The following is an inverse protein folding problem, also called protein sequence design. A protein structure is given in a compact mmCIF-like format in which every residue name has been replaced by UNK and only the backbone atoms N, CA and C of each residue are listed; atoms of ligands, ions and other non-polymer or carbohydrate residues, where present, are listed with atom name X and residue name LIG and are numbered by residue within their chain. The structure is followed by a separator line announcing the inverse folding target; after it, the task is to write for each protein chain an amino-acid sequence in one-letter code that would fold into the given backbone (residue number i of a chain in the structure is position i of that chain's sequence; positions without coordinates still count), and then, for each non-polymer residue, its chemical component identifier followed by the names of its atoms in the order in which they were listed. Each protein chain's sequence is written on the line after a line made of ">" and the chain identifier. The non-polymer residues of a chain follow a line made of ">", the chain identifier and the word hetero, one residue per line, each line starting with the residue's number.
data_IF_990606188902
#
_entry.id   IF_990606188902
#
_cell.length_a   1.000
_cell.length_b   1.000
_cell.length_c   1.000
_cell.angle_alpha   90.00
_cell.angle_beta   90.00
_cell.angle_gamma   90.00
#
_symmetry.space_group_name_H-M   'P 1'
#
loop_
_entity.id
_entity.type
_entity.pdbx_description
1 polymer ?
#
# COMPACT_ATOMS: atom_id res chain seq x y z
N UNK A 1 10.52 12.05 37.35
CA UNK A 1 11.14 11.89 35.76
C UNK A 1 9.15 12.17 35.71
N UNK A 2 7.99 12.27 34.68
CA UNK A 2 7.25 11.83 34.34
C UNK A 2 7.34 11.27 33.44
N UNK A 3 6.59 9.56 33.99
CA UNK A 3 6.44 8.56 32.80
C UNK A 3 5.00 8.96 31.80
N UNK A 4 5.81 8.94 30.23
CA UNK A 4 4.53 9.40 29.25
C UNK A 4 3.83 8.06 29.09
N UNK A 5 2.31 7.76 29.62
CA UNK A 5 1.50 6.60 29.78
C UNK A 5 1.13 6.31 28.19
N UNK A 6 1.14 7.15 27.55
CA UNK A 6 0.44 7.10 25.59
C UNK A 6 0.75 8.08 25.29
N UNK A 7 0.99 8.00 23.90
CA UNK A 7 1.14 9.34 23.08
C UNK A 7 0.77 8.96 21.31
N UNK A 8 -0.01 9.54 21.08
CA UNK A 8 -0.50 9.43 19.24
C UNK A 8 0.87 9.10 18.51
N UNK A 9 2.16 9.35 19.23
CA UNK A 9 3.35 9.05 18.25
C UNK A 9 3.79 8.18 18.07
N UNK A 10 3.52 7.12 19.15
CA UNK A 10 3.79 5.11 19.12
C UNK A 10 2.82 4.92 18.10
N UNK A 11 1.80 5.53 17.77
CA UNK A 11 0.52 4.57 17.11
C UNK A 11 0.22 5.20 15.53
N UNK A 12 1.20 4.90 14.61
CA UNK A 12 1.06 5.35 13.30
C UNK A 12 -0.23 4.70 12.39
N UNK A 13 -0.98 6.07 12.08
CA UNK A 13 -1.93 5.26 11.34
C UNK A 13 -1.39 4.90 10.04
N UNK A 14 -2.09 5.83 8.99
CA UNK A 14 -1.33 5.52 7.50
C UNK A 14 0.01 6.05 7.34
N UNK A 15 0.39 7.12 8.24
CA UNK A 15 1.71 8.25 8.34
C UNK A 15 2.65 7.49 8.92
N UNK A 16 3.89 7.75 8.46
CA UNK A 16 4.77 7.50 9.56
C UNK A 16 5.84 8.49 9.11
N UNK A 17 5.94 9.74 10.29
CA UNK A 17 6.78 10.81 10.53
C UNK A 17 8.48 10.35 10.79
N UNK A 18 9.38 11.25 10.65
CA UNK A 18 10.49 11.09 11.06
C UNK A 18 11.41 11.19 12.43
N UNK A 19 11.52 9.61 12.63
CA UNK A 19 12.04 9.56 14.04
C UNK A 19 10.83 8.18 15.02
N UNK A 20 9.54 8.26 13.94
CA UNK A 20 9.09 7.45 14.42
C UNK A 20 9.18 5.58 14.27
N UNK A 21 8.79 5.02 14.84
CA UNK A 21 8.91 3.57 14.62
C UNK A 21 8.23 3.06 14.24
N UNK A 22 8.46 2.30 12.90
CA UNK A 22 7.32 1.13 12.53
C UNK A 22 8.20 -0.24 13.06
N UNK A 23 7.31 -1.04 13.93
CA UNK A 23 7.20 -2.27 14.21
C UNK A 23 6.63 -3.39 14.29
N UNK A 24 7.30 -4.30 14.99
CA UNK A 24 6.24 -5.64 15.20
C UNK A 24 5.08 -5.56 14.88
N UNK A 25 4.96 -4.64 15.84
CA UNK A 25 3.31 -4.66 16.89
C UNK A 25 2.57 -3.24 16.18
N UNK A 26 3.24 -3.05 15.57
CA UNK A 26 2.52 -1.46 14.67
C UNK A 26 2.33 -1.34 13.00
N UNK A 27 1.51 -1.13 12.42
CA UNK A 27 1.17 -1.04 10.92
C UNK A 27 0.82 -0.07 10.61
N UNK A 28 0.81 0.89 9.14
CA UNK A 28 0.35 1.53 8.56
C UNK A 28 -0.70 1.01 7.93
N UNK A 29 -2.10 1.49 8.02
CA UNK A 29 -3.13 1.26 7.33
C UNK A 29 -3.88 2.24 6.37
N UNK A 30 -4.28 2.33 5.35
CA UNK A 30 -4.26 3.56 4.06
C UNK A 30 -5.71 3.83 4.64
N UNK A 31 -5.70 5.14 4.33
CA UNK A 31 -7.55 5.45 4.28
C UNK A 31 -8.49 4.53 3.03
N UNK A 32 -9.39 4.78 3.16
CA UNK A 32 -10.83 4.06 2.14
C UNK A 32 -10.70 4.51 0.92
N UNK A 33 -10.42 5.82 0.74
CA UNK A 33 -10.37 7.00 -0.38
C UNK A 33 -9.93 8.26 0.00
N UNK A 34 -9.76 9.37 -0.81
CA UNK A 34 -9.10 10.27 -0.98
C UNK A 34 -10.20 11.58 0.23
N UNK A 35 -11.17 11.25 0.56
CA UNK A 35 -12.35 11.64 1.37
C UNK A 35 -12.55 11.05 2.66
N UNK A 36 -12.75 9.83 2.48
CA UNK A 36 -13.07 9.11 3.01
C UNK A 36 -11.54 8.25 4.29
N UNK A 37 -11.74 8.76 5.11
CA UNK A 37 -10.37 8.34 6.00
C UNK A 37 -10.79 7.26 7.01
N UNK A 38 -11.98 6.33 7.31
CA UNK A 38 -11.70 5.31 7.54
C UNK A 38 -11.05 4.16 7.22
N UNK A 39 -10.91 2.91 7.96
CA UNK A 39 -9.93 2.12 7.23
C UNK A 39 -9.98 1.59 6.19
N UNK A 40 -8.98 1.90 5.17
CA UNK A 40 -8.65 0.95 3.72
C UNK A 40 -8.19 -0.12 3.54
N UNK A 41 -8.22 -0.55 2.24
CA UNK A 41 -7.42 -1.92 2.65
C UNK A 41 -6.30 -2.40 2.01
N UNK A 42 -5.73 -1.29 2.12
CA UNK A 42 -4.06 -1.57 2.19
C UNK A 42 -2.94 -1.77 3.72
N UNK A 43 -2.33 -2.51 3.69
CA UNK A 43 -1.30 -2.37 5.07
C UNK A 43 0.09 -2.26 4.31
N UNK A 44 1.10 -1.68 5.30
CA UNK A 44 2.22 -2.09 5.51
C UNK A 44 2.35 -2.40 7.01
N UNK A 45 3.58 -3.87 6.84
CA UNK A 45 3.58 -4.34 8.05
C UNK A 45 5.02 -5.23 7.98
N UNK A 46 5.40 -5.71 8.97
CA UNK A 46 6.48 -6.94 8.74
C UNK A 46 5.73 -8.59 8.74
N UNK A 47 5.91 -8.97 8.12
CA UNK A 47 5.34 -10.32 7.59
C UNK A 47 6.21 -11.42 8.36
N UNK A 48 5.45 -12.44 8.60
CA UNK A 48 6.38 -13.89 9.53
C UNK A 48 7.54 -14.06 9.07
N UNK A 49 8.19 -13.15 7.89
CA UNK A 49 9.32 -13.88 7.48
C UNK A 49 10.69 -12.47 7.54
N UNK A 50 9.91 -12.01 8.35
CA UNK A 50 10.44 -10.31 9.13
C UNK A 50 10.74 -9.46 7.99
N UNK A 51 10.02 -9.48 6.90
CA UNK A 51 10.07 -8.94 5.73
C UNK A 51 8.69 -7.65 5.88
N UNK A 52 9.29 -6.12 5.59
CA UNK A 52 8.45 -5.07 5.36
C UNK A 52 8.04 -5.26 3.98
N UNK A 53 6.20 -5.51 4.56
CA UNK A 53 5.49 -6.03 3.19
C UNK A 53 4.25 -5.34 2.89
N UNK A 54 4.05 -4.95 1.89
CA UNK A 54 2.66 -3.83 1.29
C UNK A 54 1.66 -5.26 1.19
N UNK A 55 0.42 -5.27 1.45
CA UNK A 55 -0.60 -6.18 1.65
C UNK A 55 -1.64 -5.42 1.39
N UNK A 56 -2.12 -6.56 0.41
CA UNK A 56 -3.85 -5.59 -0.30
C UNK A 56 -4.93 -7.01 0.49
N UNK A 57 -5.63 -6.25 1.41
CA UNK A 57 -6.52 -7.22 2.74
C UNK A 57 -8.25 -6.56 2.17
N UNK A 58 -8.36 -6.88 0.61
CA UNK A 58 -9.69 -6.63 0.34
C UNK A 58 -10.63 -7.50 1.23
N UNK A 59 -12.57 -7.34 0.45
CA UNK A 59 -13.61 -8.32 0.98
C UNK A 59 -12.96 -9.56 0.86
N UNK A 60 -12.66 -10.16 -0.40
CA UNK A 60 -12.98 -11.16 -0.83
C UNK A 60 -11.10 -11.96 -0.96
N UNK A 61 -10.24 -11.12 -1.23
CA UNK A 61 -8.70 -11.59 -1.65
C UNK A 61 -8.00 -10.81 -0.74
N UNK A 62 -7.24 -11.61 0.02
CA UNK A 62 -5.73 -10.63 0.33
C UNK A 62 -4.55 -11.49 0.49
N UNK A 63 -3.64 -10.38 -0.28
CA UNK A 63 -2.37 -10.53 -0.99
C UNK A 63 -1.35 -9.71 -0.87
N UNK A 64 -0.35 -10.33 -0.66
CA UNK A 64 1.38 -9.25 -0.63
C UNK A 64 1.46 -8.91 -2.17
N UNK A 65 1.79 -8.03 -1.92
CA UNK A 65 2.28 -7.50 -3.63
C UNK A 65 3.39 -6.78 -3.63
N UNK A 66 4.05 -6.48 -2.20
CA UNK A 66 5.48 -5.92 -2.42
C UNK A 66 5.87 -5.80 -1.13
N UNK A 67 7.53 -6.59 -1.47
CA UNK A 67 7.95 -6.26 -2.71
C UNK A 67 7.44 -7.86 -3.32
N UNK A 68 7.87 -7.85 -4.65
CA UNK A 68 7.34 -8.56 -5.47
C UNK A 68 7.36 -10.20 -5.49
N UNK A 69 5.89 -10.75 -5.01
CA UNK A 69 5.63 -12.01 -4.35
C UNK A 69 6.62 -13.23 -5.22
N UNK A 70 6.65 -12.76 -6.53
CA UNK A 70 7.10 -14.04 -7.14
C UNK A 70 8.61 -13.93 -7.08
N UNK A 71 9.74 -13.20 -6.49
CA UNK A 71 11.32 -13.18 -6.13
C UNK A 71 10.93 -13.64 -4.28
N UNK A 72 11.88 -14.38 -4.64
CA UNK A 72 12.45 -14.66 -3.15
C UNK A 72 13.19 -13.25 -2.33
N UNK A 73 13.33 -13.50 -1.53
CA UNK A 73 13.39 -12.52 -0.13
C UNK A 73 15.16 -11.80 -0.90
N UNK A 74 16.12 -12.48 -0.79
CA UNK A 74 17.08 -12.38 -1.68
C UNK A 74 17.36 -11.60 -3.01
N UNK A 75 16.60 -12.07 -3.54
CA UNK A 75 15.97 -11.42 -5.21
C UNK A 75 15.88 -9.94 -4.78
N UNK A 76 14.83 -9.93 -4.24
CA UNK A 76 14.22 -8.70 -3.44
C UNK A 76 14.99 -7.66 -2.90
N UNK A 77 16.14 -8.05 -2.34
CA UNK A 77 17.44 -7.09 -1.74
C UNK A 77 16.89 -6.98 -0.40
N UNK A 78 16.24 -7.84 0.45
CA UNK A 78 15.55 -8.47 1.19
C UNK A 78 16.18 -9.22 2.53
N UNK A 79 16.83 -9.13 3.70
CA UNK A 79 17.32 -10.01 4.61
C UNK A 79 16.33 -10.57 5.35
N UNK A 80 15.65 -11.94 5.94
CA UNK A 80 14.94 -12.33 6.45
C UNK A 80 15.49 -12.55 7.65
N UNK A 81 16.73 -12.56 8.07
CA UNK A 81 17.56 -13.14 9.34
C UNK A 81 17.49 -12.20 10.60
N UNK A 82 17.32 -10.31 10.71
CA UNK A 82 16.81 -9.77 11.50
C UNK A 82 15.45 -9.80 11.95
N UNK A 83 15.40 -10.41 12.96
CA UNK A 83 14.14 -10.54 13.80
C UNK A 83 13.61 -9.44 14.64
N UNK A 84 14.27 -8.17 14.21
CA UNK A 84 13.86 -6.73 15.40
C UNK A 84 12.80 -6.54 14.60
N UNK A 85 12.83 -6.45 13.33
CA UNK A 85 10.97 -5.67 12.59
C UNK A 85 10.85 -4.30 12.85
N UNK A 86 12.18 -3.22 12.61
CA UNK A 86 11.56 -2.39 13.31
C UNK A 86 12.69 -1.17 11.55
N UNK A 87 11.30 -0.14 11.36
CA UNK A 87 11.57 0.29 10.15
C UNK A 87 11.74 2.22 10.63
N UNK A 88 12.28 3.13 10.00
CA UNK A 88 12.52 4.23 10.36
C UNK A 88 12.86 5.12 9.37
N UNK A 89 11.97 6.34 9.27
CA UNK A 89 12.83 7.41 8.27
C UNK A 89 13.31 8.43 8.68
N UNK A 90 14.41 8.98 8.67
CA UNK A 90 15.36 10.19 9.43
C UNK A 90 14.53 11.49 9.20
N UNK A 91 14.93 12.55 9.11
CA UNK A 91 14.56 13.82 9.25
C UNK A 91 15.17 14.21 7.91
N UNK A 92 16.35 13.51 7.18
CA UNK A 92 17.08 14.03 6.10
C UNK A 92 16.87 13.22 4.81
N UNK A 93 15.65 12.48 4.81
CA UNK A 93 14.52 11.18 4.15
C UNK A 93 15.49 10.30 3.40
N UNK A 94 16.21 9.70 4.75
CA UNK A 94 16.66 8.17 4.22
C UNK A 94 15.66 7.27 5.18
N UNK A 95 15.11 6.48 4.63
CA UNK A 95 14.48 5.41 5.21
C UNK A 95 14.93 4.10 5.12
N UNK A 96 15.26 2.99 6.26
CA UNK A 96 15.77 2.15 6.72
C UNK A 96 15.09 1.26 7.41
N UNK A 97 15.15 -0.25 7.30
CA UNK A 97 14.16 -1.05 7.54
C UNK A 97 15.51 -2.12 8.10
N UNK A 98 14.92 -2.86 9.23
CA UNK A 98 15.71 -3.88 9.45
C UNK A 98 16.12 -5.22 8.74
N UNK A 99 14.97 -5.69 7.32
CA UNK A 99 15.15 -6.98 6.61
C UNK A 99 16.08 -6.01 5.26
N UNK A 100 16.83 -4.56 5.56
CA UNK A 100 17.80 -4.18 4.59
C UNK A 100 17.11 -3.62 3.77
N UNK A 101 15.84 -3.57 3.49
CA UNK A 101 15.73 -2.30 3.19
C UNK A 101 15.78 -1.10 3.11
N UNK A 102 16.34 -0.66 1.93
CA UNK A 102 16.65 1.61 2.33
C UNK A 102 16.24 2.27 1.51
N UNK A 103 15.97 3.39 1.39
CA UNK A 103 16.17 4.38 0.23
C UNK A 103 16.27 5.65 0.59
N UNK A 104 16.56 6.79 -0.61
CA UNK A 104 17.19 7.73 -0.75
C UNK A 104 16.00 8.87 -1.20
N UNK A 105 14.72 9.87 -0.43
CA UNK A 105 14.60 10.97 -1.09
C UNK A 105 15.25 11.90 -2.05
N UNK A 106 14.55 12.05 -3.20
CA UNK A 106 15.46 12.88 -4.17
C UNK A 106 15.95 14.15 -3.49
N UNK A 107 15.45 14.30 -2.79
CA UNK A 107 15.91 15.81 -1.81
C UNK A 107 16.12 15.50 -0.58
N UNK A 108 16.93 14.16 -0.59
CA UNK A 108 18.16 13.87 0.63
C UNK A 108 19.21 14.76 0.94
N UNK A 109 18.73 15.27 2.18
CA UNK A 109 19.82 16.09 3.02
C UNK A 109 19.69 17.19 3.02
N UNK A 110 18.48 17.76 2.15
CA UNK A 110 17.40 18.79 3.06
C UNK A 110 16.83 18.69 4.02
N UNK A 111 16.87 19.80 4.71
CA UNK A 111 16.11 20.13 5.94
C UNK A 111 14.57 20.62 5.10
N UNK A 112 13.79 19.42 5.58
CA UNK A 112 12.34 19.64 5.07
C UNK A 112 11.47 18.82 6.12
N UNK A 113 10.27 19.65 6.05
CA UNK A 113 8.92 18.48 6.48
C UNK A 113 8.47 17.27 5.91
N UNK A 114 8.60 16.22 6.42
CA UNK A 114 8.50 15.01 5.77
C UNK A 114 7.53 13.94 6.31
N UNK A 115 7.16 13.12 5.63
CA UNK A 115 5.77 12.02 5.67
C UNK A 115 5.78 11.27 5.21
N UNK A 116 5.99 9.63 5.45
CA UNK A 116 5.93 8.50 4.83
C UNK A 116 4.29 7.95 5.01
N UNK A 117 3.54 7.88 3.69
CA UNK A 117 2.20 7.83 4.09
C UNK A 117 1.89 5.98 3.20
N UNK A 118 1.26 5.94 3.64
CA UNK A 118 0.50 4.58 2.83
C UNK A 118 -1.08 5.40 2.41
N UNK A 119 -0.77 5.53 0.76
CA UNK A 119 -2.62 6.09 0.22
C UNK A 119 -3.23 5.68 -0.01
N UNK A 120 -4.09 5.92 -0.13
CA UNK A 120 -5.53 4.86 -0.57
C UNK A 120 -5.27 4.20 -1.54
N UNK A 121 -4.24 4.31 -2.54
CA UNK A 121 -4.58 3.55 -3.73
C UNK A 121 -3.39 2.75 -3.71
N UNK A 122 -2.98 2.04 -2.66
CA UNK A 122 -1.83 1.41 -1.80
C UNK A 122 -0.36 1.16 -2.19
N UNK A 123 -0.17 2.43 -2.75
CA UNK A 123 0.89 2.90 -3.13
C UNK A 123 1.48 3.25 -1.19
N UNK A 124 2.69 3.25 -1.30
CA UNK A 124 3.86 4.07 -0.02
C UNK A 124 4.51 5.06 -0.80
N UNK A 125 4.88 6.20 -0.29
CA UNK A 125 5.20 7.94 -1.10
C UNK A 125 5.63 8.46 0.19
N UNK A 126 7.05 8.96 -0.04
CA UNK A 126 7.63 9.78 0.87
C UNK A 126 7.04 11.04 0.10
N UNK A 127 6.83 11.87 1.29
CA UNK A 127 6.22 13.58 0.67
C UNK A 127 6.78 14.66 1.65
N UNK A 128 7.77 15.55 0.67
CA UNK A 128 8.35 17.15 1.47
C UNK A 128 7.67 17.98 1.47
N UNK A 129 7.71 18.77 2.03
CA UNK A 129 7.23 19.88 2.21
C UNK A 129 7.64 21.32 1.51
N UNK A 130 7.08 21.29 0.47
CA UNK A 130 8.10 22.42 -0.49
C UNK A 130 7.60 24.24 -0.45
N UNK A 131 7.89 24.26 0.85
CA UNK A 131 7.95 26.19 0.99
C UNK A 131 7.34 26.69 0.09
N UNK A 132 8.29 27.29 -0.90
CA UNK A 132 7.84 28.38 -1.97
C UNK A 132 6.51 27.79 -2.55
N UNK A 133 5.93 26.96 -2.77
CA UNK A 133 4.67 26.25 -3.40
C UNK A 133 3.20 26.43 -2.37
N UNK A 134 4.10 26.06 -0.82
CA UNK A 134 3.03 25.69 0.02
C UNK A 134 2.07 24.07 -0.52
N UNK A 135 3.08 23.31 -0.61
CA UNK A 135 2.68 22.42 -1.28
C UNK A 135 3.45 20.39 -0.89
N UNK A 136 2.98 19.50 -0.81
CA UNK A 136 3.24 18.23 -0.31
C UNK A 136 3.99 17.77 -1.81
N UNK A 137 5.30 17.39 -1.78
CA UNK A 137 6.03 16.84 -3.68
C UNK A 137 5.88 15.30 -3.11
N UNK A 138 5.86 14.76 -4.09
CA UNK A 138 6.63 13.13 -3.74
C UNK A 138 7.88 13.35 -3.86
N UNK A 139 8.74 13.25 -2.86
CA UNK A 139 9.96 12.83 -2.94
C UNK A 139 10.67 11.04 -3.45
N UNK A 140 9.75 10.51 -2.81
CA UNK A 140 10.25 8.93 -3.24
C UNK A 140 8.74 7.72 -3.50
N UNK A 141 8.54 7.37 -4.22
CA UNK A 141 7.57 6.22 -4.15
C UNK A 141 8.06 4.48 -4.42
N UNK A 142 7.13 3.65 -3.43
CA UNK A 142 7.54 2.57 -4.24
C UNK A 142 7.45 1.87 -5.33
N UNK A 143 6.13 1.54 -6.01
CA UNK A 143 5.50 1.58 -7.05
C UNK A 143 5.53 2.56 -8.03
N UNK A 144 6.12 2.56 -9.08
CA UNK A 144 6.16 3.54 -10.35
C UNK A 144 4.76 3.06 -11.31
N UNK A 145 4.48 1.84 -11.06
CA UNK A 145 3.29 1.90 -12.33
C UNK A 145 1.91 0.89 -11.32
N UNK A 146 1.14 1.52 -11.06
CA UNK A 146 -0.01 1.71 -10.64
C UNK A 146 -1.20 0.62 -10.54
N UNK A 147 -0.92 0.00 -11.94
CA UNK A 147 -1.48 -1.37 -12.13
C UNK A 147 -1.10 -2.62 -11.88
N UNK A 148 0.47 -2.45 -10.84
CA UNK A 148 1.13 -3.41 -10.25
C UNK A 148 0.41 -3.88 -8.76
N UNK A 149 0.16 -2.37 -8.46
CA UNK A 149 -0.75 -2.93 -7.13
C UNK A 149 -1.72 -3.68 -6.96
N UNK A 150 -1.83 -4.80 -6.06
CA UNK A 150 -3.09 -5.91 -6.21
C UNK A 150 -4.36 -4.40 -5.51
N UNK A 151 -5.76 -5.42 -5.84
CA UNK A 151 -7.08 -4.65 -5.52
C UNK A 151 -6.81 -3.52 -6.31
N UNK A 152 -6.26 -2.75 -6.75
CA UNK A 152 -6.25 -1.34 -7.43
C UNK A 152 -7.29 -1.12 -8.18
N UNK A 153 -8.14 -1.82 -8.87
CA UNK A 153 -9.48 -2.22 -9.85
C UNK A 153 -10.09 -3.28 -8.94
N UNK A 154 -10.12 -3.90 -8.04
CA UNK A 154 -10.76 -4.76 -7.01
C UNK A 154 -10.52 -6.60 -8.36
N UNK A 155 -11.93 -7.32 -7.94
CA UNK A 155 -11.79 -8.27 -8.16
C UNK A 155 -12.76 -8.60 -9.94
N UNK A 156 -12.13 -9.26 -11.04
CA UNK A 156 -13.02 -9.54 -12.42
C UNK A 156 -12.73 -7.50 -12.97
N UNK A 157 -11.64 -7.28 -12.95
CA UNK A 157 -11.34 -6.07 -13.76
C UNK A 157 -9.93 -5.92 -14.50
N UNK A 158 -10.27 -5.01 -15.16
CA UNK A 158 -8.75 -4.98 -15.84
C UNK A 158 -8.16 -3.09 -15.62
N UNK A 159 -6.98 -3.44 -14.89
CA UNK A 159 -6.05 -1.99 -14.83
C UNK A 159 -5.28 -1.74 -15.70
N UNK A 160 -5.19 -0.30 -16.99
CA UNK A 160 -4.73 0.11 -17.59
C UNK A 160 -4.08 1.37 -17.17
N UNK A 161 -3.00 1.78 -17.58
CA UNK A 161 -2.28 2.98 -17.17
C UNK A 161 -2.60 3.62 -18.59
N UNK A 162 -2.97 5.19 -18.69
CA UNK A 162 -2.68 5.70 -19.48
C UNK A 162 -2.09 7.29 -19.35
N UNK A 163 -1.00 7.55 -20.59
CA UNK A 163 -0.38 8.13 -19.95
C UNK A 163 -0.99 9.94 -20.11
N UNK A 164 -0.94 10.42 -18.95
CA UNK A 164 -1.35 11.66 -19.02
C UNK A 164 -2.80 11.81 -18.47
N UNK A 165 -3.58 10.44 -18.31
CA UNK A 165 -4.44 9.92 -17.48
C UNK A 165 -4.58 9.60 -16.08
N UNK A 166 -3.43 9.16 -16.45
CA UNK A 166 -2.81 7.85 -15.27
C UNK A 166 -3.54 6.63 -15.28
N UNK A 167 -4.28 5.91 -14.10
CA UNK A 167 -5.26 4.80 -14.10
C UNK A 167 -6.35 4.60 -14.56
N UNK A 168 -6.40 3.41 -15.59
CA UNK A 168 -7.88 3.29 -15.84
C UNK A 168 -8.57 1.73 -15.75
N UNK A 169 -9.51 1.37 -14.93
CA UNK A 169 -10.24 0.70 -14.23
C UNK A 169 -11.21 0.19 -15.39
N UNK A 170 -11.40 -1.07 -16.14
CA UNK A 170 -12.70 -1.27 -16.50
C UNK A 170 -13.18 -2.85 -16.55
N UNK A 171 -14.37 -3.29 -16.23
CA UNK A 171 -15.03 -4.71 -15.60
C UNK A 171 -14.55 -5.81 -17.15
N UNK A 172 -14.36 -7.05 -16.77
CA UNK A 172 -14.45 -7.82 -17.91
C UNK A 172 -15.54 -7.79 -18.73
N UNK A 173 -15.33 -8.44 -19.82
CA UNK A 173 -16.71 -8.74 -20.86
C UNK A 173 -17.47 -9.31 -19.88
N UNK A 174 -19.06 -9.30 -20.26
CA UNK A 174 -20.18 -9.68 -19.16
C UNK A 174 -20.12 -9.70 -17.64
N UNK A 175 -19.20 -8.64 -17.49
CA UNK A 175 -18.95 -8.01 -15.43
C UNK A 175 -19.55 -6.32 -15.97
N UNK A 176 -20.03 -6.09 -14.81
CA UNK A 176 -20.47 -4.63 -14.58
C UNK A 176 -19.35 -3.83 -13.02
N UNK A 177 -19.63 -2.65 -12.52
CA UNK A 177 -19.10 -2.57 -11.37
C UNK A 177 -20.07 -2.69 -10.16
N UNK A 178 -19.16 -3.58 -9.25
CA UNK A 178 -20.30 -4.03 -8.21
C UNK A 178 -20.55 -2.51 -7.56
N UNK A 179 -19.91 -1.82 -6.99
CA UNK A 179 -20.36 -0.44 -6.01
C UNK A 179 -19.46 0.80 -6.74
N UNK A 180 -20.55 1.27 -7.59
CA UNK A 180 -19.99 2.63 -8.14
C UNK A 180 -20.05 3.94 -6.66
N UNK A 181 -18.41 4.63 -7.31
CA UNK A 181 -17.42 4.35 -7.94
C UNK A 181 -16.46 3.58 -7.10
N UNK A 182 -16.58 2.76 -6.34
CA UNK A 182 -15.34 2.09 -5.37
C UNK A 182 -15.04 1.42 -6.26
N UNK A 183 -13.58 1.31 -6.76
CA UNK A 183 -13.18 -0.13 -7.79
C UNK A 183 -12.56 -1.17 -6.48
N UNK A 184 -12.34 -0.53 -5.41
CA UNK A 184 -11.93 -1.76 -4.55
C UNK A 184 -12.47 -3.12 -4.36
N UNK A 185 -14.08 -3.07 -4.45
CA UNK A 185 -15.15 -4.01 -4.62
C UNK A 185 -15.04 -5.00 -6.11
N UNK A 186 -14.43 -3.80 -7.33
CA UNK A 186 -14.27 -4.58 -8.31
C UNK A 186 -15.59 -4.91 -9.03
N UNK A 187 -15.76 -5.83 -9.93
CA UNK A 187 -17.10 -6.02 -10.63
C UNK A 187 -18.04 -7.33 -9.99
N UNK A 188 -18.44 -7.42 -10.68
CA UNK A 188 -19.87 -8.71 -10.47
C UNK A 188 -20.22 -8.70 -11.93
N UNK A 189 -20.75 -10.37 -12.44
CA UNK A 189 -21.24 -11.14 -13.40
C UNK A 189 -22.90 -9.66 -13.63
N UNK A 190 -22.85 -9.78 -14.78
CA UNK A 190 -24.54 -8.36 -15.16
C UNK A 190 -25.41 -9.96 -15.82
N UNK A 191 -24.88 -11.29 -15.66
CA UNK A 191 -26.21 -12.36 -15.61
C UNK A 191 -25.87 -13.12 -14.30
N UNK A 192 -27.19 -13.17 -13.75
CA UNK A 192 -27.57 -14.62 -12.91
C UNK A 192 -27.34 -15.74 -12.94
N UNK A 193 -26.15 -16.23 -12.21
CA UNK A 193 -25.61 -18.06 -12.72
C UNK A 193 -27.17 -18.75 -11.87
N UNK A 194 -27.68 -19.66 -12.89
CA UNK A 194 -28.56 -20.12 -12.48
C UNK A 194 -28.15 -21.37 -10.91
N UNK A 195 -28.90 -21.04 -9.77
CA UNK A 195 -28.42 -22.08 -9.14
C UNK A 195 -29.13 -23.28 -8.96
N UNK A 196 -28.40 -24.26 -10.28
CA UNK A 196 -28.88 -25.21 -10.11
C UNK A 196 -28.08 -26.36 -9.30
N UNK A 197 -28.25 -26.71 -8.30
CA UNK A 197 -27.67 -27.30 -7.61
C UNK A 197 -27.03 -28.74 -7.91
N UNK A 198 -27.01 -29.23 -9.53
CA UNK A 198 -27.00 -30.55 -9.68
C UNK A 198 -26.61 -30.68 -11.29
N UNK A 199 -25.94 -29.26 -12.34
CA UNK A 199 -25.53 -29.60 -13.46
C UNK A 199 -23.84 -28.72 -13.39
N UNK A 200 -22.76 -29.20 -12.90
CA UNK A 200 -21.15 -29.05 -12.93
C UNK A 200 -21.22 -29.65 -14.46
N UNK A 201 -21.58 -28.46 -15.81
CA UNK A 201 -21.31 -28.68 -16.94
C UNK A 201 -19.95 -27.50 -17.20
N UNK A 202 -18.86 -28.48 -17.23
CA UNK A 202 -17.61 -27.45 -17.54
C UNK A 202 -17.79 -27.77 -19.02
N UNK A 203 -17.70 -26.67 -19.70
CA UNK A 203 -17.63 -26.12 -21.44
C UNK A 203 -16.28 -26.13 -21.01
N UNK A 204 -15.03 -26.96 -21.81
CA UNK A 204 -13.77 -26.87 -22.13
C UNK A 204 -13.63 -25.73 -22.80
#
# INVERSE_FOLDING_TARGET
>A
ESVILWQSFDFPTNTLLPQQLLSRNTKLVSSRSQTNHSSGFYELFFDNNNVLSLLFNGPEVSSIYWPEPWRVSWEARRSTYNNSRIAVLNSLGNFSSSDDFTFLSNDYGAVLHRRLTLDYDGNIRLYSWEKERQTWVVSWQANQRPCRINGVCGANSLCKYVVGSGRKCSCLPGYKMKYGPDWSYGCEPEFDLPHNKHESVFLL
#
